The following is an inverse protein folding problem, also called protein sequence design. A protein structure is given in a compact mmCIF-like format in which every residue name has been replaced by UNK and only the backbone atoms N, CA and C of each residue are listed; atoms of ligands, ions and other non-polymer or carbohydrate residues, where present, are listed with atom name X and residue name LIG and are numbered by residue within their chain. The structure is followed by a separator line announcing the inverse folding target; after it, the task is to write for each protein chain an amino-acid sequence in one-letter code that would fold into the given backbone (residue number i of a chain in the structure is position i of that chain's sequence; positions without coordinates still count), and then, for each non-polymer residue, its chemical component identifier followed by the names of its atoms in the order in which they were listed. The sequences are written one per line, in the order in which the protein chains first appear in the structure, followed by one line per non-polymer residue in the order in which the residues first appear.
data_IF_757295323261
#
_entry.id   IF_757295323261
#
_cell.length_a   1.000
_cell.length_b   1.000
_cell.length_c   1.000
_cell.angle_alpha   90.00
_cell.angle_beta   90.00
_cell.angle_gamma   90.00
#
_symmetry.space_group_name_H-M   'P 1'
#
loop_
_entity.id
_entity.type
_entity.pdbx_description
1 polymer ?
#
# COMPACT_ATOMS: atom_id res chain seq x y z
N UNK A 1 62.64 -5.16 16.54
CA UNK A 1 61.49 -4.67 15.78
C UNK A 1 60.06 -5.24 16.35
N UNK A 2 58.88 -4.61 16.23
CA UNK A 2 57.95 -3.39 15.29
C UNK A 2 56.93 -3.19 16.28
N UNK A 3 56.95 -2.21 16.63
CA UNK A 3 55.65 -0.93 16.20
C UNK A 3 54.21 -1.45 16.27
N UNK A 4 53.19 -0.97 17.20
CA UNK A 4 52.03 -1.24 17.16
C UNK A 4 51.38 -0.78 15.59
N UNK A 5 50.14 -1.11 15.47
CA UNK A 5 48.82 0.05 15.98
C UNK A 5 47.42 -1.02 16.31
N UNK A 6 46.75 -0.34 17.09
CA UNK A 6 45.77 0.00 17.59
C UNK A 6 44.57 -0.01 16.45
N UNK A 7 43.35 -0.16 16.25
CA UNK A 7 42.01 0.51 15.36
C UNK A 7 40.93 -0.80 15.94
N UNK A 8 40.04 -0.16 16.98
CA UNK A 8 38.61 -0.69 17.02
C UNK A 8 37.93 -0.12 18.35
N UNK A 9 37.89 1.52 17.96
CA UNK A 9 37.26 2.26 18.77
C UNK A 9 36.82 3.33 17.93
N UNK A 10 36.28 3.15 16.63
CA UNK A 10 35.71 4.40 15.82
C UNK A 10 34.50 4.15 15.55
N UNK A 11 33.61 3.17 15.30
CA UNK A 11 32.62 2.96 14.75
C UNK A 11 31.21 3.12 15.35
N UNK A 12 31.07 2.73 16.83
CA UNK A 12 29.68 3.26 17.01
C UNK A 12 29.06 4.65 17.94
N UNK A 13 30.28 5.58 17.53
CA UNK A 13 30.00 7.10 17.71
C UNK A 13 29.28 8.12 16.63
N UNK A 14 29.11 7.47 15.51
CA UNK A 14 28.44 7.95 14.51
C UNK A 14 27.15 7.61 14.52
N UNK A 15 26.74 6.74 14.85
CA UNK A 15 25.41 6.22 14.68
C UNK A 15 24.89 7.40 16.04
N UNK A 16 25.30 6.96 17.23
CA UNK A 16 24.58 8.00 18.05
C UNK A 16 24.54 9.52 18.41
N UNK A 17 25.43 9.76 17.40
CA UNK A 17 25.38 11.41 16.82
C UNK A 17 24.25 11.72 15.57
N UNK A 18 24.61 10.86 15.09
CA UNK A 18 22.76 10.83 13.93
C UNK A 18 21.82 10.58 14.77
N UNK A 19 22.04 9.68 15.59
CA UNK A 19 20.28 9.32 16.29
C UNK A 19 20.10 10.57 17.19
N UNK A 20 21.03 11.22 17.78
CA UNK A 20 20.98 12.80 18.74
C UNK A 20 20.42 13.93 17.79
N UNK A 21 20.93 13.80 16.60
CA UNK A 21 20.98 15.13 15.82
C UNK A 21 18.86 14.65 15.10
N UNK A 22 18.47 13.64 14.67
CA UNK A 22 16.94 13.41 14.74
C UNK A 22 16.31 13.55 16.22
N UNK A 23 16.63 13.52 17.19
CA UNK A 23 15.81 13.52 18.01
C UNK A 23 16.05 14.88 18.84
N UNK A 24 17.39 15.83 18.07
CA UNK A 24 17.33 17.66 18.14
C UNK A 24 16.03 18.36 17.63
N UNK A 25 15.69 19.00 18.88
CA UNK A 25 14.57 20.09 19.08
C UNK A 25 14.62 21.01 17.00
N UNK A 26 15.70 21.01 16.72
CA UNK A 26 15.68 22.09 15.45
C UNK A 26 15.06 20.90 14.03
N UNK A 27 15.62 19.60 14.89
CA UNK A 27 14.99 18.38 13.54
C UNK A 27 13.65 18.25 14.10
N UNK A 28 13.12 17.99 14.67
CA UNK A 28 11.57 18.12 15.36
C UNK A 28 10.62 19.00 14.70
N UNK A 29 11.14 20.55 14.61
CA UNK A 29 10.49 21.24 14.09
C UNK A 29 10.59 21.34 12.68
N UNK A 30 11.51 20.92 12.02
CA UNK A 30 11.62 21.38 10.59
C UNK A 30 10.86 19.83 9.70
N UNK A 31 10.75 18.65 10.44
CA UNK A 31 9.83 17.64 10.42
C UNK A 31 8.43 17.54 11.11
N UNK A 32 7.94 18.42 11.64
CA UNK A 32 6.68 18.55 12.00
C UNK A 32 6.30 19.56 11.18
N UNK A 33 6.94 20.94 10.55
CA UNK A 33 6.48 21.89 9.47
C UNK A 33 6.64 21.20 8.08
N UNK A 34 7.32 20.29 7.63
CA UNK A 34 7.18 19.62 6.45
C UNK A 34 6.12 18.88 6.59
N UNK A 35 5.88 18.17 7.66
CA UNK A 35 4.36 17.17 7.94
C UNK A 35 3.45 18.03 7.71
N UNK A 36 3.32 19.32 8.31
CA UNK A 36 2.20 20.31 8.11
C UNK A 36 2.09 20.92 6.80
N UNK A 37 2.71 21.18 6.01
CA UNK A 37 3.06 21.48 4.67
C UNK A 37 2.70 20.35 3.80
N UNK A 38 2.99 18.66 4.01
CA UNK A 38 2.43 18.07 3.39
C UNK A 38 0.73 18.02 3.67
N UNK A 39 0.23 18.23 4.59
CA UNK A 39 -1.49 18.55 5.09
C UNK A 39 -1.63 19.20 4.49
N UNK A 40 -1.50 20.41 4.28
CA UNK A 40 -1.80 21.84 3.58
C UNK A 40 -2.31 21.90 2.68
N UNK A 41 -3.14 21.88 1.92
CA UNK A 41 -3.78 21.62 -0.01
C UNK A 41 -3.95 23.36 -0.07
N UNK A 42 -2.39 24.21 -0.52
CA UNK A 42 -2.90 25.61 -0.61
C UNK A 42 -3.78 26.09 -1.54
N UNK A 43 -3.95 25.29 -2.55
CA UNK A 43 -4.85 25.49 -3.70
C UNK A 43 -5.07 24.06 -4.73
N UNK A 44 -6.12 23.50 -4.70
CA UNK A 44 -6.38 22.81 -5.84
C UNK A 44 -6.34 23.07 -7.07
N UNK A 45 -5.38 21.91 -7.88
CA UNK A 45 -5.08 22.40 -9.24
C UNK A 45 -6.06 21.06 -10.04
N UNK A 46 -6.40 21.58 -10.98
CA UNK A 46 -6.67 21.00 -12.01
C UNK A 46 -5.68 19.69 -12.90
N UNK A 47 -5.81 18.60 -12.74
CA UNK A 47 -4.74 17.20 -12.81
C UNK A 47 -4.68 17.62 -14.90
N UNK A 48 -5.54 18.24 -15.30
CA UNK A 48 -4.60 18.05 -17.26
C UNK A 48 -4.06 19.29 -17.40
N UNK A 49 -4.35 20.74 -16.83
CA UNK A 49 -4.44 21.97 -17.09
C UNK A 49 -3.36 22.26 -16.00
N UNK A 50 -3.06 21.52 -14.71
CA UNK A 50 -1.83 22.60 -13.60
C UNK A 50 -2.50 23.56 -13.46
N UNK A 51 -3.48 24.29 -13.66
CA UNK A 51 -4.42 25.89 -13.18
C UNK A 51 -4.66 25.33 -12.03
N UNK A 52 -4.84 26.46 -11.69
CA UNK A 52 -5.65 26.56 -9.81
C UNK A 52 -6.93 26.77 -10.29
N UNK A 53 -7.42 26.00 -9.73
CA UNK A 53 -8.95 26.13 -9.66
C UNK A 53 -9.62 26.65 -8.60
N UNK A 54 -10.00 28.45 -9.05
CA UNK A 54 -10.73 29.13 -8.54
C UNK A 54 -12.04 29.19 -8.22
N UNK A 55 -12.68 28.86 -9.32
CA UNK A 55 -14.17 28.57 -9.81
C UNK A 55 -14.62 27.58 -9.31
N UNK A 56 -15.76 27.68 -8.66
CA UNK A 56 -17.15 26.33 -8.55
C UNK A 56 -16.71 25.28 -9.27
N UNK A 57 -17.17 25.99 -10.67
CA UNK A 57 -16.84 25.27 -11.97
C UNK A 57 -15.60 24.73 -12.31
N UNK A 58 -14.50 25.25 -11.93
CA UNK A 58 -12.92 24.67 -12.14
C UNK A 58 -13.02 23.50 -11.10
N UNK A 59 -13.40 24.14 -9.96
CA UNK A 59 -13.75 22.51 -8.91
C UNK A 59 -14.23 21.34 -9.56
N UNK A 60 -15.58 21.47 -10.06
CA UNK A 60 -16.23 20.22 -10.37
C UNK A 60 -15.63 19.75 -11.47
N UNK A 61 -15.12 20.79 -12.21
CA UNK A 61 -14.31 19.78 -13.80
C UNK A 61 -13.27 19.02 -12.81
N UNK A 62 -12.39 19.63 -11.73
CA UNK A 62 -11.66 18.99 -11.37
C UNK A 62 -11.95 17.55 -10.57
N UNK A 63 -12.73 17.70 -9.37
CA UNK A 63 -13.12 16.43 -9.09
C UNK A 63 -13.88 15.41 -9.97
N UNK A 64 -14.80 15.33 -11.06
CA UNK A 64 -15.04 14.70 -11.89
C UNK A 64 -13.56 13.84 -12.86
N UNK A 65 -12.51 14.86 -13.54
CA UNK A 65 -10.94 14.40 -14.02
C UNK A 65 -10.58 13.55 -12.76
N UNK A 66 -10.73 13.85 -11.43
CA UNK A 66 -9.62 13.50 -10.63
C UNK A 66 -10.35 11.69 -10.31
N UNK A 67 -11.74 12.19 -10.10
CA UNK A 67 -12.44 10.25 -9.90
C UNK A 67 -12.58 9.60 -11.07
N UNK A 68 -12.83 10.10 -11.96
CA UNK A 68 -12.77 9.50 -13.56
C UNK A 68 -11.15 8.93 -13.61
N UNK A 69 -10.03 9.56 -13.01
CA UNK A 69 -8.94 8.77 -13.66
C UNK A 69 -9.01 7.98 -12.69
N UNK A 70 -9.57 8.63 -10.92
CA UNK A 70 -9.48 7.20 -9.68
C UNK A 70 -10.00 5.82 -10.24
N UNK A 71 -11.10 5.68 -10.92
CA UNK A 71 -11.90 4.72 -11.59
C UNK A 71 -11.58 3.72 -12.61
N UNK A 72 -11.10 4.98 -13.48
CA UNK A 72 -10.50 4.26 -14.63
C UNK A 72 -9.76 3.09 -14.54
N UNK A 73 -10.08 1.44 -14.95
CA UNK A 73 -8.92 0.47 -14.92
C UNK A 73 -7.94 0.86 -15.64
N UNK A 74 -6.68 1.33 -14.75
CA UNK A 74 -5.28 0.92 -15.69
C UNK A 74 -5.54 0.50 -16.61
N UNK A 75 -5.24 0.06 -17.56
CA UNK A 75 -5.20 -0.83 -18.84
C UNK A 75 -4.03 -1.86 -18.24
N UNK A 76 -4.68 -3.04 -18.25
CA UNK A 76 -3.43 -4.39 -18.32
C UNK A 76 -2.93 -4.65 -19.32
N UNK A 77 -1.75 -4.25 -19.87
CA UNK A 77 -0.81 -4.68 -20.77
C UNK A 77 -1.05 -6.15 -20.59
N UNK A 78 -1.90 -6.72 -21.56
CA UNK A 78 -1.71 -8.22 -21.90
C UNK A 78 -0.37 -9.03 -22.27
N UNK A 79 0.92 -8.35 -22.80
CA UNK A 79 1.74 -8.70 -23.22
C UNK A 79 3.04 -8.97 -21.96
N UNK A 80 2.83 -7.70 -20.96
CA UNK A 80 3.70 -7.52 -19.59
C UNK A 80 2.88 -8.72 -18.73
N UNK A 81 1.74 -9.11 -19.03
CA UNK A 81 1.25 -10.07 -17.83
C UNK A 81 1.51 -11.70 -18.28
N UNK A 82 1.47 -11.73 -19.83
CA UNK A 82 2.03 -12.98 -20.23
C UNK A 82 3.50 -13.14 -20.51
N UNK A 83 4.52 -11.98 -20.29
CA UNK A 83 5.94 -12.42 -19.94
C UNK A 83 5.99 -12.76 -18.00
N UNK A 84 5.37 -11.67 -17.10
CA UNK A 84 5.35 -12.33 -16.25
C UNK A 84 5.17 -14.19 -15.97
N UNK A 85 3.80 -14.32 -16.25
CA UNK A 85 3.41 -15.65 -15.77
C UNK A 85 4.58 -16.48 -16.92
N UNK A 86 5.69 -16.27 -17.76
CA UNK A 86 6.92 -17.08 -18.38
C UNK A 86 7.72 -17.04 -17.10
N UNK A 87 7.64 -15.99 -16.32
CA UNK A 87 9.24 -15.93 -15.23
C UNK A 87 8.68 -17.28 -14.24
N UNK A 88 7.11 -17.28 -14.18
CA UNK A 88 6.79 -17.80 -13.01
C UNK A 88 7.07 -19.47 -13.37
N UNK A 89 8.26 -20.42 -12.35
CA UNK A 89 8.64 -21.82 -12.45
C UNK A 89 7.45 -22.84 -12.49
N UNK A 90 7.53 -23.52 -13.49
CA UNK A 90 6.15 -24.37 -13.87
C UNK A 90 5.34 -24.91 -12.98
N UNK A 91 6.32 -25.55 -11.63
CA UNK A 91 6.31 -26.15 -10.91
C UNK A 91 5.10 -25.44 -9.93
N UNK A 92 5.17 -23.96 -9.72
CA UNK A 92 3.97 -23.44 -9.17
C UNK A 92 2.87 -22.23 -9.87
N UNK A 93 3.05 -22.79 -11.55
CA UNK A 93 1.95 -22.62 -12.26
C UNK A 93 0.73 -23.58 -11.61
N UNK A 94 -0.26 -22.61 -11.60
CA UNK A 94 -1.93 -23.19 -11.10
C UNK A 94 -2.10 -23.55 -12.91
N UNK A 95 -2.42 -24.96 -12.78
CA UNK A 95 -2.48 -26.12 -14.17
C UNK A 95 -4.15 -25.61 -14.37
N UNK A 96 -4.46 -25.74 -15.71
CA UNK A 96 -6.19 -25.86 -16.09
C UNK A 96 -7.06 -26.18 -15.59
N UNK A 97 -7.06 -27.50 -14.83
CA UNK A 97 -8.00 -27.81 -13.47
C UNK A 97 -7.99 -26.99 -12.65
N UNK A 98 -6.86 -26.61 -11.83
CA UNK A 98 -7.15 -26.03 -10.52
C UNK A 98 -6.95 -24.45 -10.97
N UNK A 99 -6.97 -23.89 -12.39
CA UNK A 99 -8.10 -22.71 -12.65
C UNK A 99 -9.42 -22.62 -12.79
N UNK A 100 -9.96 -23.66 -12.99
CA UNK A 100 -11.29 -24.61 -13.26
C UNK A 100 -12.17 -23.80 -11.90
N UNK A 101 -11.37 -24.88 -11.10
CA UNK A 101 -11.83 -25.28 -9.85
C UNK A 101 -11.62 -23.60 -8.82
N UNK A 102 -11.02 -22.61 -8.68
CA UNK A 102 -10.73 -21.41 -8.59
C UNK A 102 -11.93 -20.54 -8.93
N UNK A 103 -11.81 -20.45 -10.58
CA UNK A 103 -12.92 -19.42 -11.20
C UNK A 103 -14.29 -20.20 -11.32
N UNK A 104 -14.81 -21.65 -10.77
CA UNK A 104 -16.03 -21.45 -10.62
C UNK A 104 -16.71 -20.66 -9.64
N UNK A 105 -17.90 -20.36 -10.48
CA UNK A 105 -18.93 -19.49 -9.43
C UNK A 105 -19.22 -20.61 -7.94
N UNK A 106 -19.36 -19.41 -6.70
CA UNK A 106 -19.43 -19.94 -5.47
C UNK A 106 -20.66 -19.74 -5.32
N UNK A 107 -21.61 -21.09 -4.93
CA UNK A 107 -22.68 -20.99 -4.35
C UNK A 107 -23.33 -20.35 -3.12
N UNK A 108 -24.55 -20.19 -3.17
CA UNK A 108 -24.67 -20.27 -1.27
C UNK A 108 -24.68 -21.43 -0.67
N UNK A 109 -24.92 -22.60 -1.10
CA UNK A 109 -24.81 -23.99 -0.39
C UNK A 109 -22.80 -24.36 0.00
N UNK A 110 -21.79 -23.41 -0.65
CA UNK A 110 -21.02 -23.79 -0.90
C UNK A 110 -20.39 -23.30 0.71
N UNK A 111 -21.07 -21.94 0.39
CA UNK A 111 -21.03 -21.15 2.11
C UNK A 111 -21.39 -21.44 3.03
N UNK A 112 -22.65 -22.13 3.03
CA UNK A 112 -23.04 -22.59 3.74
C UNK A 112 -22.06 -24.15 4.79
N UNK A 113 -21.52 -24.51 3.98
CA UNK A 113 -20.59 -25.86 3.95
C UNK A 113 -19.87 -25.63 4.47
N UNK A 114 -19.32 -24.38 4.19
CA UNK A 114 -18.03 -24.02 4.97
C UNK A 114 -18.09 -23.24 5.87
N UNK A 115 -18.92 -22.58 6.06
CA UNK A 115 -19.45 -21.61 7.67
C UNK A 115 -19.97 -22.99 8.67
N UNK A 116 -20.39 -24.03 8.41
CA UNK A 116 -20.87 -25.31 9.23
C UNK A 116 -18.72 -25.80 10.04
N UNK A 117 -18.62 -25.51 9.23
CA UNK A 117 -17.07 -25.50 9.57
C UNK A 117 -15.88 -24.71 10.24
N UNK A 118 -16.45 -23.67 10.67
CA UNK A 118 -16.49 -22.67 11.34
C UNK A 118 -16.31 -22.89 12.93
N UNK A 119 -15.62 -23.17 13.54
CA UNK A 119 -15.55 -23.37 14.96
C UNK A 119 -16.52 -22.38 15.54
N UNK A 120 -17.42 -22.75 16.27
CA UNK A 120 -18.37 -22.15 17.14
C UNK A 120 -17.62 -20.46 17.94
N UNK A 121 -16.71 -21.15 18.36
CA UNK A 121 -15.94 -20.78 19.54
C UNK A 121 -14.66 -19.74 18.75
N UNK A 122 -14.92 -19.11 16.74
CA UNK A 122 -13.66 -18.48 16.75
C UNK A 122 -14.34 -16.65 17.40
N UNK A 123 -13.07 -16.40 17.99
CA UNK A 123 -12.94 -15.09 19.03
C UNK A 123 -13.67 -13.89 18.09
N UNK A 124 -15.09 -13.58 18.37
CA UNK A 124 -15.64 -12.29 17.82
C UNK A 124 -14.88 -11.16 17.40
N UNK A 125 -13.99 -10.55 17.18
CA UNK A 125 -12.73 -9.73 17.56
C UNK A 125 -12.91 -8.56 16.13
N UNK A 126 -13.90 -8.85 15.30
CA UNK A 126 -14.09 -7.25 14.46
C UNK A 126 -15.56 -7.00 13.97
N UNK A 127 -16.60 -7.61 13.79
CA UNK A 127 -17.77 -7.40 13.60
C UNK A 127 -18.30 -8.34 14.39
N UNK A 128 -19.48 -7.01 14.93
CA UNK A 128 -20.40 -7.17 16.09
C UNK A 128 -21.43 -7.76 15.51
N UNK A 129 -21.86 -8.95 14.67
CA UNK A 129 -23.13 -9.39 14.28
C UNK A 129 -22.80 -11.30 14.80
N UNK A 130 -24.01 -11.66 15.40
CA UNK A 130 -23.80 -13.20 15.95
C UNK A 130 -24.13 -14.06 14.71
N UNK A 131 -23.40 -15.15 14.22
CA UNK A 131 -23.67 -15.72 13.12
C UNK A 131 -24.46 -16.82 13.57
N UNK A 132 -25.98 -16.67 13.84
CA UNK A 132 -26.48 -17.69 13.78
C UNK A 132 -27.27 -18.42 12.83
N UNK A 133 -26.82 -19.71 12.10
CA UNK A 133 -27.62 -20.45 11.37
C UNK A 133 -28.32 -20.91 11.86
#
# INVERSE_FOLDING_TARGET
MATEPTALRGRFHIVDAALKAELSASFLKCTTSARLSQTYIAALRHQKSEEVCSTPSSLQVADVAFYERLYTPQRIYLSSAKELLRTIPLALRIITAQGDQLTRPLTLVDIQEVAKRCPSNSTQVLMGFPIKF
#
